data_IF_324597033615
#
_entry.id   IF_324597033615
#
_cell.length_a   1.000
_cell.length_b   1.000
_cell.length_c   1.000
_cell.angle_alpha   90.00
_cell.angle_beta   90.00
_cell.angle_gamma   90.00
#
_symmetry.space_group_name_H-M   'P 1'
#
loop_
_entity.id
_entity.type
_entity.pdbx_description
1 polymer ?
#
# COMPACT_ATOMS: atom_id res chain seq x y z
N UNK A 1 11.19 -34.96 27.90
CA UNK A 1 11.22 -35.39 25.64
C UNK A 1 10.57 -33.97 25.19
N UNK A 2 11.40 -33.10 24.89
CA UNK A 2 10.35 -31.81 24.27
C UNK A 2 10.53 -32.55 23.19
N UNK A 3 9.20 -32.55 22.12
CA UNK A 3 8.74 -32.61 20.81
C UNK A 3 9.17 -31.23 20.56
N UNK A 4 9.83 -30.90 19.81
CA UNK A 4 9.91 -29.90 18.75
C UNK A 4 8.94 -29.67 18.03
N UNK A 5 8.13 -28.71 18.45
CA UNK A 5 7.06 -27.95 17.28
C UNK A 5 7.57 -27.48 16.06
N UNK A 6 7.82 -28.35 15.23
CA UNK A 6 8.38 -27.78 13.69
C UNK A 6 7.14 -27.33 13.67
N UNK A 7 7.90 -25.66 13.60
CA UNK A 7 7.08 -24.49 13.00
C UNK A 7 7.45 -24.77 11.39
N UNK A 8 6.60 -25.27 10.79
CA UNK A 8 6.57 -25.57 9.34
C UNK A 8 6.39 -23.67 9.10
N UNK A 9 7.60 -23.05 8.89
CA UNK A 9 7.88 -21.95 8.29
C UNK A 9 7.81 -22.17 6.51
N UNK A 10 6.41 -22.18 6.37
CA UNK A 10 5.94 -22.59 4.82
C UNK A 10 5.35 -21.14 4.99
N UNK A 11 6.10 -19.79 4.38
CA UNK A 11 5.54 -18.86 4.11
C UNK A 11 4.32 -19.31 3.11
N UNK A 12 2.93 -19.30 3.10
CA UNK A 12 1.81 -19.43 2.60
C UNK A 12 2.05 -18.67 1.17
N UNK A 13 2.76 -19.50 0.02
CA UNK A 13 2.96 -19.27 -1.72
C UNK A 13 1.50 -18.54 -1.86
N UNK A 14 0.60 -17.27 -1.68
CA UNK A 14 -0.22 -16.57 -2.21
C UNK A 14 0.10 -16.91 -3.57
N UNK A 15 -0.92 -17.87 -4.18
CA UNK A 15 -1.16 -17.95 -6.28
C UNK A 15 -1.47 -16.80 -6.61
N UNK A 16 -1.01 -16.05 -7.59
CA UNK A 16 -1.44 -15.03 -8.27
C UNK A 16 -2.92 -15.07 -8.02
N UNK A 17 -3.73 -16.08 -8.18
CA UNK A 17 -5.06 -16.46 -8.39
C UNK A 17 -5.83 -16.36 -7.29
N UNK A 18 -5.47 -16.29 -5.75
CA UNK A 18 -5.63 -16.28 -4.40
C UNK A 18 -5.46 -15.18 -4.46
N UNK A 19 -4.50 -14.09 -4.91
CA UNK A 19 -4.09 -12.68 -5.28
C UNK A 19 -5.62 -11.78 -5.70
N UNK A 20 -5.61 -12.29 -7.22
CA UNK A 20 -6.88 -11.80 -8.04
C UNK A 20 -8.20 -12.26 -7.33
N UNK A 21 -8.48 -12.99 -6.38
CA UNK A 21 -9.65 -13.26 -6.46
C UNK A 21 -9.56 -12.20 -4.72
N UNK A 22 -8.70 -11.99 -3.92
CA UNK A 22 -8.50 -11.18 -2.49
C UNK A 22 -9.04 -9.80 -3.05
N UNK A 23 -8.26 -9.19 -4.63
CA UNK A 23 -8.56 -7.84 -5.15
C UNK A 23 -9.48 -7.89 -5.71
N UNK A 24 -10.45 -8.77 -5.94
CA UNK A 24 -12.20 -8.75 -5.96
C UNK A 24 -12.73 -8.26 -5.08
N UNK A 25 -12.40 -8.19 -3.55
CA UNK A 25 -13.05 -7.96 -3.06
C UNK A 25 -12.46 -6.89 -2.18
N UNK A 26 -11.62 -5.99 -2.50
CA UNK A 26 -10.63 -4.97 -2.16
C UNK A 26 -11.31 -3.68 -2.39
N UNK A 27 -11.58 -2.25 -1.77
CA UNK A 27 -11.94 -1.48 -2.46
C UNK A 27 -10.40 -0.49 -2.80
N UNK A 28 -10.49 0.40 -3.72
CA UNK A 28 -8.73 1.28 -4.42
C UNK A 28 -8.00 1.03 -3.47
N UNK A 29 -8.47 1.65 -2.18
CA UNK A 29 -7.49 2.45 -1.28
C UNK A 29 -6.91 0.97 -0.34
N UNK A 30 -7.44 0.18 -0.05
CA UNK A 30 -7.10 -0.94 0.13
C UNK A 30 -6.68 -1.81 -0.31
N UNK A 31 -6.24 -1.68 -1.64
CA UNK A 31 -5.13 -1.96 -2.75
C UNK A 31 -3.63 -1.47 -2.27
N UNK A 32 -3.82 -0.23 -1.83
CA UNK A 32 -2.31 0.41 -1.00
C UNK A 32 -1.97 0.20 -0.42
N UNK A 33 -2.87 -0.41 0.84
CA UNK A 33 -2.57 -1.18 2.26
C UNK A 33 -1.88 -2.20 2.09
N UNK A 34 -2.50 -3.05 0.91
CA UNK A 34 -1.53 -4.26 0.57
C UNK A 34 -0.48 -4.33 0.25
N UNK A 35 0.32 -3.04 -0.43
CA UNK A 35 1.74 -3.11 -0.69
C UNK A 35 2.64 -2.13 0.15
N UNK A 36 2.34 -2.41 1.48
CA UNK A 36 2.66 -2.11 3.12
C UNK A 36 3.14 -3.40 3.94
N UNK A 37 2.20 -4.36 3.20
CA UNK A 37 2.21 -5.52 4.30
C UNK A 37 3.58 -6.48 4.28
N UNK A 38 4.02 -6.44 3.36
CA UNK A 38 5.59 -6.69 3.41
C UNK A 38 6.34 -6.88 2.11
N UNK A 39 7.42 -7.22 2.07
CA UNK A 39 8.55 -7.13 0.72
C UNK A 39 8.07 -7.92 -0.40
N UNK A 40 7.64 -9.34 0.27
CA UNK A 40 6.96 -10.52 -0.14
C UNK A 40 5.72 -10.41 -1.24
N UNK A 41 4.57 -9.85 -0.72
CA UNK A 41 3.38 -9.25 -0.61
C UNK A 41 3.23 -8.32 -1.54
N UNK A 42 4.33 -7.13 -1.59
CA UNK A 42 4.09 -5.85 -2.54
C UNK A 42 4.60 -6.41 -3.74
N UNK A 43 5.86 -7.49 -3.49
CA UNK A 43 6.21 -8.08 -4.81
C UNK A 43 4.66 -8.61 -5.93
N UNK A 44 4.46 -9.34 -5.30
CA UNK A 44 2.74 -10.12 -5.79
C UNK A 44 2.03 -8.73 -6.11
N UNK A 45 1.89 -7.81 -5.65
CA UNK A 45 0.55 -6.58 -5.74
C UNK A 45 1.33 -5.92 -6.78
N UNK A 46 2.38 -5.72 -6.75
CA UNK A 46 3.46 -4.96 -8.18
C UNK A 46 3.55 -5.86 -9.83
N UNK A 47 3.10 -7.11 -9.75
CA UNK A 47 2.94 -7.96 -10.25
C UNK A 47 2.71 -7.50 -11.87
N UNK A 48 2.96 -7.61 -13.37
CA UNK A 48 2.54 -6.72 -14.05
C UNK A 48 1.06 -7.49 -14.67
N UNK A 49 1.06 -8.94 -14.38
CA UNK A 49 -0.55 -9.92 -14.31
C UNK A 49 -1.75 -8.97 -13.40
N UNK A 50 -1.37 -8.96 -12.22
CA UNK A 50 -1.85 -8.41 -11.61
C UNK A 50 -2.28 -7.19 -11.34
N UNK A 51 -1.23 -6.05 -11.97
CA UNK A 51 -1.73 -4.86 -12.39
C UNK A 51 -2.75 -4.81 -13.74
N UNK A 52 -2.34 -5.66 -14.02
CA UNK A 52 -3.51 -5.44 -15.37
C UNK A 52 -4.91 -5.79 -15.32
N UNK A 53 -4.81 -7.00 -14.37
CA UNK A 53 -5.97 -7.62 -13.70
C UNK A 53 -6.63 -6.15 -12.83
N UNK A 54 -5.86 -5.64 -12.22
CA UNK A 54 -6.60 -3.97 -11.34
C UNK A 54 -7.02 -3.41 -12.38
N UNK A 55 -6.26 -3.07 -12.81
CA UNK A 55 -6.47 -2.04 -14.37
C UNK A 55 -7.93 -2.12 -14.73
N UNK A 56 -8.03 -3.67 -15.40
CA UNK A 56 -9.19 -4.42 -15.89
C UNK A 56 -10.65 -3.81 -15.14
N UNK A 57 -10.69 -4.28 -13.88
CA UNK A 57 -11.69 -4.74 -12.67
C UNK A 57 -12.17 -3.06 -12.15
N UNK A 58 -10.83 -2.21 -11.77
CA UNK A 58 -11.09 -1.08 -11.40
C UNK A 58 -11.41 0.42 -12.26
N UNK A 59 -10.34 -0.05 -13.77
CA UNK A 59 -10.64 1.40 -14.66
C UNK A 59 -10.82 0.56 -15.93
N UNK A 60 -11.72 0.12 -16.24
CA UNK A 60 -12.52 -0.75 -17.50
C UNK A 60 -12.29 -0.26 -18.87
N UNK A 61 -12.59 1.54 -18.53
CA UNK A 61 -12.65 2.59 -19.62
C UNK A 61 -11.01 3.19 -19.88
N UNK A 62 -9.88 2.63 -19.11
CA UNK A 62 -9.00 3.10 -19.22
C UNK A 62 -8.16 2.97 -20.35
N UNK A 63 -7.78 4.15 -21.23
CA UNK A 63 -6.70 3.95 -22.50
C UNK A 63 -5.71 3.24 -22.05
N UNK A 64 -5.48 1.72 -22.67
CA UNK A 64 -3.92 0.59 -22.66
C UNK A 64 -3.17 1.70 -22.75
N UNK A 65 -1.88 1.58 -21.94
CA UNK A 65 -1.40 0.16 -21.44
C UNK A 65 -1.89 -0.12 -19.96
N UNK A 66 -2.47 -1.32 -19.81
CA UNK A 66 -2.62 -1.95 -18.45
C UNK A 66 -1.36 -1.91 -17.82
N UNK A 67 -0.67 -1.20 -17.08
CA UNK A 67 0.44 -1.28 -16.58
C UNK A 67 0.70 -0.68 -15.18
N UNK A 68 1.56 -0.85 -14.28
CA UNK A 68 1.41 -0.43 -12.41
C UNK A 68 1.21 1.18 -12.66
N UNK A 69 2.10 1.65 -13.62
CA UNK A 69 1.98 3.21 -13.55
C UNK A 69 0.56 3.38 -14.20
N UNK A 70 -0.20 3.00 -14.67
CA UNK A 70 -1.21 3.23 -15.72
C UNK A 70 -2.35 3.08 -14.41
N UNK A 71 -2.22 2.57 -13.50
CA UNK A 71 -2.94 2.20 -12.37
C UNK A 71 -2.77 2.96 -11.14
N UNK A 72 -1.84 3.51 -10.74
CA UNK A 72 -1.39 4.60 -10.17
C UNK A 72 -2.02 6.08 -10.67
N UNK A 73 -1.38 5.96 -11.93
CA UNK A 73 -2.11 7.40 -13.21
C UNK A 73 -3.67 7.43 -12.66
N UNK A 74 -4.36 5.88 -12.98
CA UNK A 74 -5.95 6.27 -13.16
C UNK A 74 -6.62 6.55 -11.75
N UNK A 75 -6.18 5.65 -10.86
CA UNK A 75 -6.21 5.83 -9.44
C UNK A 75 -6.11 7.26 -8.98
N UNK A 76 -5.03 7.67 -9.16
CA UNK A 76 -4.96 9.03 -8.93
C UNK A 76 -5.79 9.99 -9.48
N UNK A 77 -6.05 10.08 -10.61
CA UNK A 77 -7.55 10.67 -11.69
C UNK A 77 -8.52 10.82 -10.64
N UNK A 78 -8.74 9.20 -10.41
CA UNK A 78 -10.18 9.15 -9.44
C UNK A 78 -9.77 9.72 -8.06
N UNK A 79 -9.49 9.16 -7.40
CA UNK A 79 -8.96 10.26 -5.85
C UNK A 79 -9.29 11.60 -6.29
N UNK A 80 -8.77 12.70 -6.92
CA UNK A 80 -8.67 13.68 -7.01
C UNK A 80 -9.97 13.91 -7.70
N UNK A 81 -10.71 13.55 -8.49
CA UNK A 81 -11.98 13.17 -8.39
C UNK A 81 -13.12 12.85 -7.82
N UNK A 82 -12.84 12.45 -6.82
CA UNK A 82 -14.36 12.17 -5.34
C UNK A 82 -13.58 12.41 -4.30
N UNK A 83 -12.37 13.04 -3.69
CA UNK A 83 -12.29 13.96 -2.79
C UNK A 83 -11.95 15.25 -3.28
N UNK A 84 -11.70 15.22 -4.61
CA UNK A 84 -11.45 17.07 -5.08
C UNK A 84 -9.61 17.37 -4.87
N UNK A 85 -9.42 18.25 -5.82
CA UNK A 85 -8.00 18.43 -6.16
C UNK A 85 -7.39 19.24 -4.87
N UNK A 86 -7.57 19.68 -3.66
CA UNK A 86 -7.64 20.15 -2.56
C UNK A 86 -7.20 18.93 -1.28
N UNK A 87 -8.01 18.33 -1.15
CA UNK A 87 -7.64 17.44 -0.44
C UNK A 87 -7.09 16.10 -0.50
N UNK A 88 -6.79 15.43 -1.93
CA UNK A 88 -5.46 14.76 -2.94
C UNK A 88 -4.30 15.65 -2.48
N UNK A 89 -4.25 16.75 -2.55
CA UNK A 89 -3.03 17.72 -2.36
C UNK A 89 -2.59 17.62 -0.29
N UNK A 90 -3.55 17.71 0.41
CA UNK A 90 -3.57 17.57 1.69
C UNK A 90 -2.93 16.03 2.07
N UNK A 91 -3.26 15.10 1.62
CA UNK A 91 -3.24 13.57 1.58
C UNK A 91 -2.33 13.63 1.62
N UNK A 92 -1.64 13.54 0.38
CA UNK A 92 -0.20 13.79 -0.54
C UNK A 92 0.89 14.14 0.33
N UNK A 93 0.39 15.73 1.48
CA UNK A 93 1.05 16.03 1.98
C UNK A 93 1.62 15.59 3.24
N UNK A 94 0.49 15.02 3.77
CA UNK A 94 0.54 14.40 4.83
C UNK A 94 0.79 12.81 5.12
N UNK A 95 0.95 12.14 4.04
CA UNK A 95 1.85 10.71 3.73
C UNK A 95 2.99 10.52 3.55
N UNK A 96 4.00 12.21 3.06
CA UNK A 96 5.36 12.03 3.48
C UNK A 96 5.72 12.71 4.34
N UNK A 97 5.11 13.44 5.59
CA UNK A 97 5.38 14.12 6.68
C UNK A 97 5.03 12.73 7.38
N UNK A 98 5.41 11.51 6.89
CA UNK A 98 5.56 10.90 7.85
C UNK A 98 6.88 10.89 9.02
N UNK A 99 7.75 11.51 8.69
CA UNK A 99 8.16 12.34 9.98
C UNK A 99 7.23 13.24 10.75
N UNK A 100 7.11 12.39 11.90
CA UNK A 100 6.51 12.53 13.34
C UNK A 100 6.05 14.10 13.26
N UNK A 101 5.00 14.81 12.96
CA UNK A 101 4.33 16.18 13.41
C UNK A 101 4.85 16.82 14.67
N UNK A 102 5.43 15.45 15.42
CA UNK A 102 5.74 15.87 17.23
C UNK A 102 7.40 15.73 17.05
N UNK A 103 7.51 17.17 16.31
CA UNK A 103 8.91 17.42 17.03
C UNK A 103 9.06 17.44 18.31
N UNK A 104 10.05 16.68 19.07
CA UNK A 104 10.32 17.14 19.90
C UNK A 104 10.78 18.68 20.85
N UNK A 105 10.01 18.92 21.48
CA UNK A 105 10.00 20.42 22.30
C UNK A 105 11.65 20.72 22.24
N UNK A 106 12.29 21.68 21.68
CA UNK A 106 13.50 22.04 21.93
C UNK A 106 13.67 22.68 23.47
N UNK A 107 12.48 23.11 24.11
CA UNK A 107 12.53 23.36 25.70
C UNK A 107 12.57 22.54 26.40
N UNK A 108 11.92 21.14 26.46
CA UNK A 108 12.02 20.47 27.12
C UNK A 108 12.67 18.98 26.59
N UNK A 109 13.28 19.04 25.33
CA UNK A 109 14.41 18.47 24.89
C UNK A 109 15.73 18.81 23.87
N UNK A 110 16.18 19.18 24.42
CA UNK A 110 17.58 19.98 23.63
C UNK A 110 18.29 19.20 23.16
N UNK A 111 18.85 17.98 23.45
CA UNK A 111 18.92 16.74 22.90
C UNK A 111 18.47 16.21 21.57
N UNK A 112 17.12 16.27 21.05
CA UNK A 112 16.73 16.06 20.67
C UNK A 112 16.25 14.26 20.59
N UNK A 113 16.42 13.73 21.89
CA UNK A 113 15.95 12.07 22.29
C UNK A 113 14.98 12.53 23.46
N UNK A 114 13.85 11.23 22.67
CA UNK A 114 13.13 10.83 23.65
C UNK A 114 14.13 9.92 25.01
N UNK A 115 13.67 10.10 26.12
CA UNK A 115 13.68 9.04 27.32
C UNK A 115 13.67 8.21 27.31
N UNK A 116 14.86 7.14 27.59
CA UNK A 116 14.60 5.89 27.60
C UNK A 116 13.23 5.23 28.32
N UNK A 117 12.52 4.19 27.97
CA UNK A 117 11.49 3.41 28.37
C UNK A 117 11.19 3.10 30.37
#
# INVERSE_FOLDING_TARGET
>A
MSAAVQRSRGSPRLTLELVTLIASHLELEDVYSCFAVSSGWRRIWTSPVLAQSLCAYFFPRSPKPHDLAAFHAASLVRHRTEHGLYTSKLEKRFQYDSETYFRLDPEFHPDGKYPPP
#
